data_IF_494256074617
#
_entry.id   IF_494256074617
#
_cell.length_a   1.000
_cell.length_b   1.000
_cell.length_c   1.000
_cell.angle_alpha   90.00
_cell.angle_beta   90.00
_cell.angle_gamma   90.00
#
_symmetry.space_group_name_H-M   'P 1'
#
loop_
_entity.id
_entity.type
_entity.pdbx_description
1 polymer ?
#
# COMPACT_ATOMS: atom_id res chain seq x y z
N UNK A 1 0.25 7.16 6.28
CA UNK A 1 1.46 6.44 5.24
C UNK A 1 0.25 4.82 4.51
N UNK A 2 0.45 4.95 3.39
CA UNK A 2 -0.63 3.08 2.81
C UNK A 2 1.01 2.64 2.19
N UNK A 3 1.02 0.70 2.52
CA UNK A 3 1.79 0.33 2.17
C UNK A 3 0.99 -0.69 1.35
N UNK A 4 1.65 -1.40 0.03
CA UNK A 4 0.75 -2.08 -0.61
C UNK A 4 2.27 -3.10 -0.80
N UNK A 5 2.18 -4.71 -0.43
CA UNK A 5 3.56 -5.37 -0.05
C UNK A 5 3.56 -5.87 -1.50
N UNK A 6 4.78 -6.57 -1.60
CA UNK A 6 5.34 -6.94 -2.61
C UNK A 6 5.98 -6.14 -3.66
N UNK A 7 6.68 -7.09 -4.57
CA UNK A 7 7.75 -6.35 -5.43
C UNK A 7 7.08 -5.77 -6.43
N UNK A 8 5.74 -5.82 -6.75
CA UNK A 8 4.76 -5.29 -7.64
C UNK A 8 3.83 -3.97 -6.99
N UNK A 9 4.19 -4.14 -5.36
CA UNK A 9 3.56 -3.03 -5.04
C UNK A 9 4.05 -1.34 -4.92
N UNK A 10 3.80 -0.65 -3.76
CA UNK A 10 4.31 0.48 -3.64
C UNK A 10 3.83 1.28 -2.31
N UNK A 11 4.24 2.60 -2.01
CA UNK A 11 4.21 3.14 -0.89
C UNK A 11 3.94 3.99 -0.92
N UNK A 12 2.48 5.18 0.03
CA UNK A 12 2.02 6.41 -0.80
C UNK A 12 2.26 7.01 0.63
N UNK A 13 2.60 8.28 0.35
CA UNK A 13 2.24 9.30 2.09
C UNK A 13 1.77 10.56 1.78
N UNK A 14 0.71 10.36 2.40
CA UNK A 14 -0.15 11.72 2.75
C UNK A 14 0.07 12.62 3.76
N UNK A 15 0.28 13.93 3.44
CA UNK A 15 -0.04 14.77 5.46
C UNK A 15 -1.88 14.43 5.23
N UNK A 16 -1.92 15.63 6.34
CA UNK A 16 -3.58 15.54 7.09
C UNK A 16 -4.16 16.19 6.35
N UNK A 17 -4.10 17.39 4.83
CA UNK A 17 -4.76 17.68 4.14
C UNK A 17 -5.14 16.59 3.07
N UNK A 18 -4.14 15.63 2.84
CA UNK A 18 -4.73 14.61 1.23
C UNK A 18 -3.73 14.91 0.93
N UNK A 19 -2.77 15.60 0.93
CA UNK A 19 -1.28 16.06 -0.21
C UNK A 19 -0.58 15.34 -0.38
N UNK A 20 -0.30 14.77 -1.65
CA UNK A 20 0.79 13.75 -1.52
C UNK A 20 2.25 14.29 -1.20
N UNK A 21 2.64 13.65 -0.12
CA UNK A 21 4.07 14.19 0.12
C UNK A 21 5.10 12.98 -0.84
N UNK A 22 4.87 11.54 -0.83
CA UNK A 22 5.84 10.90 -1.50
C UNK A 22 4.73 9.94 -1.79
N UNK A 23 5.35 9.71 -3.06
CA UNK A 23 4.74 7.88 -3.88
C UNK A 23 5.87 7.38 -4.94
N UNK A 24 6.09 6.19 -4.69
CA UNK A 24 6.47 5.49 -5.43
C UNK A 24 6.74 4.12 -5.47
N UNK A 25 6.99 3.10 -5.87
CA UNK A 25 7.14 1.65 -6.23
C UNK A 25 8.04 1.37 -4.93
N UNK A 26 7.24 -0.20 -4.80
CA UNK A 26 8.02 -0.81 -3.62
C UNK A 26 9.95 -0.38 -3.94
N UNK A 27 10.23 -0.31 -2.70
CA UNK A 27 12.18 -0.31 -2.75
C UNK A 27 12.64 -1.66 -2.74
N UNK A 28 13.68 -1.79 -3.91
CA UNK A 28 14.09 -3.23 -4.25
C UNK A 28 14.47 -4.05 -2.87
N UNK A 29 15.36 -3.43 -1.84
CA UNK A 29 16.24 -4.27 -0.60
C UNK A 29 15.58 -3.63 0.72
N UNK A 30 15.55 -4.44 1.45
CA UNK A 30 15.32 -4.34 2.93
C UNK A 30 15.71 -2.67 3.12
N UNK A 31 17.30 -2.44 3.37
CA UNK A 31 17.63 -1.44 3.55
C UNK A 31 17.29 -0.31 2.85
N UNK A 32 16.60 -0.27 1.70
CA UNK A 32 16.30 0.96 0.91
C UNK A 32 14.77 1.47 1.16
N UNK A 33 13.87 0.29 2.02
CA UNK A 33 12.17 -0.02 2.26
C UNK A 33 12.71 0.96 3.93
N UNK A 34 13.82 0.43 4.58
CA UNK A 34 14.56 1.13 6.30
C UNK A 34 14.47 2.56 6.04
N UNK A 35 15.69 2.68 4.78
CA UNK A 35 15.67 4.40 5.27
C UNK A 35 14.68 4.88 4.14
N UNK A 36 13.60 4.64 3.20
CA UNK A 36 12.21 5.15 3.58
C UNK A 36 11.51 5.46 4.25
N UNK A 37 11.71 4.75 5.08
CA UNK A 37 10.75 4.86 6.68
C UNK A 37 11.21 5.98 7.58
N UNK A 38 12.34 5.65 7.48
CA UNK A 38 13.59 7.27 8.53
C UNK A 38 12.85 8.30 7.89
N UNK A 39 12.60 8.42 6.83
CA UNK A 39 12.19 10.18 6.81
C UNK A 39 11.03 10.16 7.25
N UNK A 40 10.43 9.98 8.36
CA UNK A 40 8.72 10.31 8.92
C UNK A 40 9.00 10.09 9.99
N UNK A 41 8.61 11.21 11.00
CA UNK A 41 8.50 10.83 12.29
C UNK A 41 7.32 9.90 12.47
N UNK A 42 7.99 8.62 13.39
CA UNK A 42 7.14 7.65 14.17
C UNK A 42 6.16 8.52 14.88
N UNK A 43 6.29 9.38 15.79
CA UNK A 43 5.02 10.06 16.49
C UNK A 43 4.25 10.88 16.04
N UNK A 44 4.44 11.23 14.78
CA UNK A 44 3.62 11.75 13.63
C UNK A 44 2.44 11.27 12.34
N UNK A 45 3.13 9.69 12.39
CA UNK A 45 2.99 8.77 11.28
C UNK A 45 1.94 7.95 11.41
N UNK A 46 0.96 7.74 10.77
CA UNK A 46 0.24 6.47 10.82
C UNK A 46 0.25 5.38 9.79
N UNK A 47 0.84 4.26 9.68
CA UNK A 47 0.74 3.50 8.48
C UNK A 47 -0.51 2.62 8.65
N UNK A 48 -1.23 2.35 7.54
CA UNK A 48 -1.67 0.93 6.85
C UNK A 48 -0.93 0.22 5.96
N UNK A 49 -0.52 -1.34 6.72
CA UNK A 49 0.04 -2.12 5.83
C UNK A 49 -1.55 -3.32 5.29
N UNK A 50 -0.77 -2.95 4.01
CA UNK A 50 -2.47 -4.36 3.65
C UNK A 50 -1.78 -5.95 3.82
N UNK A 51 -2.72 -6.37 4.51
CA UNK A 51 -2.57 -7.76 4.55
C UNK A 51 -3.44 -8.67 3.71
N UNK A 52 -2.23 -9.16 3.15
CA UNK A 52 -2.99 -10.21 2.19
C UNK A 52 -2.62 -11.53 2.53
N UNK A 53 -2.96 -11.71 3.40
CA UNK A 53 -2.52 -13.26 3.83
C UNK A 53 -1.14 -13.96 3.06
N UNK A 54 -0.98 -15.42 3.44
CA UNK A 54 -0.05 -16.39 3.77
C UNK A 54 0.42 -16.80 2.15
N UNK A 55 -0.22 -16.10 1.10
CA UNK A 55 0.02 -16.79 -0.54
C UNK A 55 -1.30 -16.71 -1.00
N UNK A 56 -1.02 -17.21 -2.45
CA UNK A 56 -2.24 -17.32 -3.26
C UNK A 56 -2.51 -18.42 -3.66
N UNK A 57 -3.37 -19.00 -3.97
CA UNK A 57 -4.11 -20.37 -4.75
C UNK A 57 -3.23 -20.44 -5.94
N UNK A 58 -2.29 -21.26 -6.32
CA UNK A 58 -1.56 -21.46 -7.22
C UNK A 58 -0.03 -20.95 -7.41
N UNK A 59 0.19 -20.50 -6.56
CA UNK A 59 1.43 -19.22 -6.19
C UNK A 59 2.38 -20.70 -5.82
N UNK A 60 3.75 -21.10 -6.50
CA UNK A 60 4.78 -21.46 -5.87
C UNK A 60 5.24 -21.37 -4.75
N UNK A 61 5.69 -22.29 -4.08
CA UNK A 61 6.41 -22.31 -2.90
C UNK A 61 7.65 -21.26 -2.80
N UNK A 62 8.52 -20.93 -3.40
CA UNK A 62 9.28 -19.91 -3.75
C UNK A 62 8.55 -18.41 -3.50
N UNK A 63 7.99 -18.56 -4.67
CA UNK A 63 7.31 -17.55 -4.81
C UNK A 63 6.24 -16.96 -2.93
N UNK A 64 5.85 -17.89 -2.47
CA UNK A 64 4.86 -17.45 -1.50
C UNK A 64 6.43 -17.40 -0.51
N UNK A 65 7.35 -17.85 -0.29
CA UNK A 65 8.58 -17.53 0.61
C UNK A 65 9.20 -16.11 0.65
N UNK A 66 9.35 -15.92 -0.89
CA UNK A 66 9.55 -14.08 -1.08
C UNK A 66 9.03 -13.34 -0.35
N UNK A 67 7.57 -13.40 -0.67
CA UNK A 67 6.49 -12.64 -0.41
C UNK A 67 6.31 -12.65 1.29
N UNK A 68 6.84 -13.37 1.74
CA UNK A 68 6.35 -13.54 2.97
C UNK A 68 7.58 -12.74 3.49
N UNK A 69 9.04 -13.37 3.53
CA UNK A 69 10.11 -12.45 3.45
C UNK A 69 9.66 -11.11 3.60
N UNK A 70 9.89 -11.10 2.76
CA UNK A 70 9.18 -9.20 2.18
C UNK A 70 8.70 -8.57 3.56
N UNK A 71 7.32 -9.39 3.29
CA UNK A 71 6.34 -8.84 4.60
C UNK A 71 6.90 -8.33 5.84
N UNK A 72 7.80 -9.15 6.41
CA UNK A 72 8.71 -9.74 7.12
C UNK A 72 9.39 -8.75 6.97
N UNK A 73 10.42 -8.06 6.29
CA UNK A 73 10.86 -6.92 6.17
C UNK A 73 10.23 -5.71 6.65
N UNK A 74 8.82 -5.40 5.57
CA UNK A 74 8.24 -3.99 6.07
C UNK A 74 7.43 -3.55 7.68
N UNK A 75 7.18 -5.03 8.58
CA UNK A 75 6.79 -5.15 9.62
C UNK A 75 8.01 -4.98 10.44
N UNK A 76 8.55 -5.16 10.47
CA UNK A 76 10.39 -5.57 10.91
C UNK A 76 10.47 -3.64 11.34
N UNK A 77 10.30 -3.42 9.92
CA UNK A 77 11.38 -2.38 9.91
C UNK A 77 10.15 -0.94 10.09
N UNK A 78 9.07 -0.94 10.21
CA UNK A 78 7.70 -0.16 10.67
C UNK A 78 7.62 -0.17 12.38
N UNK A 79 7.75 -1.75 12.64
CA UNK A 79 8.32 -1.99 14.56
C UNK A 79 9.17 -1.51 14.96
N UNK A 80 10.72 -1.13 14.42
CA UNK A 80 11.84 -0.91 14.54
C UNK A 80 11.86 0.73 14.66
N UNK A 81 11.47 1.23 13.61
CA UNK A 81 11.21 2.81 13.88
C UNK A 81 10.19 3.42 14.59
N UNK A 82 9.56 2.42 15.12
CA UNK A 82 8.25 2.99 16.10
C UNK A 82 7.05 3.66 15.34
N UNK A 83 6.99 3.37 14.12
CA UNK A 83 5.88 3.85 13.03
C UNK A 83 4.75 2.82 13.60
N UNK A 84 3.28 3.21 14.03
CA UNK A 84 2.15 3.06 14.60
C UNK A 84 1.63 2.23 13.34
N UNK A 85 1.42 0.92 13.40
CA UNK A 85 1.18 0.09 11.83
C UNK A 85 -0.22 -0.19 12.42
N UNK A 86 -0.95 -0.32 11.29
CA UNK A 86 -2.26 -1.21 11.50
C UNK A 86 -2.46 -1.67 10.30
N UNK A 87 -2.77 -3.27 10.45
CA UNK A 87 -3.07 -4.48 8.89
C UNK A 87 -4.29 -4.20 8.77
N UNK A 88 -4.41 -4.17 7.49
CA UNK A 88 -5.68 -3.92 6.88
C UNK A 88 -6.15 -5.12 5.79
N UNK A 89 -7.06 -5.94 5.73
CA UNK A 89 -7.33 -6.91 4.36
C UNK A 89 -7.68 -5.76 2.93
N UNK A 90 -7.61 -6.24 1.70
CA UNK A 90 -7.85 -5.78 0.84
C UNK A 90 -9.51 -5.02 0.70
N UNK A 91 -10.25 -6.22 0.66
CA UNK A 91 -11.72 -5.97 0.88
C UNK A 91 -12.12 -5.05 2.03
N UNK A 92 -11.71 -4.51 2.66
CA UNK A 92 -11.86 -3.36 4.09
C UNK A 92 -11.76 -1.92 3.60
N UNK A 93 -10.86 -1.76 3.11
CA UNK A 93 -10.28 -0.39 2.41
C UNK A 93 -10.40 -0.44 0.65
N UNK A 94 -10.57 -1.22 0.27
CA UNK A 94 -11.48 -1.31 -0.83
C UNK A 94 -13.03 -0.93 -0.88
N UNK A 95 -13.69 -1.05 -0.31
CA UNK A 95 -14.94 -1.32 0.21
C UNK A 95 -15.46 0.50 -0.20
N UNK A 96 -14.44 1.46 0.61
CA UNK A 96 -14.40 2.66 0.84
C UNK A 96 -14.61 3.80 -0.74
N UNK A 97 -14.13 2.93 -0.93
CA UNK A 97 -14.46 3.52 -2.63
C UNK A 97 -15.76 3.12 -3.15
N UNK A 98 -16.37 2.41 -3.19
CA UNK A 98 -17.72 2.33 -3.55
C UNK A 98 -17.49 1.60 -5.42
N UNK A 99 -16.39 0.71 -5.63
CA UNK A 99 -16.05 -0.16 -6.83
C UNK A 99 -16.83 -1.20 -7.04
N UNK A 100 -17.51 -1.86 -6.07
CA UNK A 100 -18.68 -3.11 -6.11
C UNK A 100 -17.62 -3.80 -5.13
N UNK A 101 -17.38 -5.05 -5.71
CA UNK A 101 -16.94 -6.50 -5.04
C UNK A 101 -15.65 -6.68 -6.47
N UNK A 102 -14.61 -6.71 -5.93
CA UNK A 102 -13.48 -7.51 -6.64
C UNK A 102 -13.52 -8.87 -7.49
N UNK A 103 -14.52 -9.93 -6.44
CA UNK A 103 -14.81 -11.07 -7.24
C UNK A 103 -15.67 -11.31 -8.31
N UNK A 104 -16.21 -9.98 -8.63
CA UNK A 104 -16.97 -9.63 -9.69
C UNK A 104 -16.33 -9.10 -11.29
N UNK A 105 -15.35 -8.84 -10.90
CA UNK A 105 -14.20 -8.51 -11.93
C UNK A 105 -13.24 -9.78 -12.10
N UNK A 106 -12.62 -9.07 -13.41
CA UNK A 106 -11.70 -9.99 -14.08
C UNK A 106 -10.48 -9.28 -13.53
N UNK A 107 -9.21 -9.76 -12.47
CA UNK A 107 -8.09 -9.25 -11.72
C UNK A 107 -7.25 -7.80 -12.56
N UNK A 108 -7.20 -7.85 -13.94
CA UNK A 108 -7.06 -6.76 -14.65
C UNK A 108 -7.76 -6.14 -15.18
N UNK A 109 -9.07 -5.83 -14.98
CA UNK A 109 -10.16 -5.49 -14.74
C UNK A 109 -10.19 -4.97 -13.71
N UNK A 110 -10.02 -5.34 -12.51
CA UNK A 110 -10.14 -4.58 -11.18
C UNK A 110 -8.94 -3.96 -10.80
N UNK A 111 -7.79 -3.74 -10.98
CA UNK A 111 -6.73 -3.39 -11.13
C UNK A 111 -6.74 -2.05 -11.80
N UNK A 112 -7.51 -2.31 -12.65
CA UNK A 112 -7.45 -0.92 -13.99
C UNK A 112 -8.76 -0.06 -13.27
N UNK A 113 -10.04 -0.48 -12.42
CA UNK A 113 -10.63 0.34 -11.65
C UNK A 113 -10.25 0.83 -10.42
N UNK A 114 -9.17 0.36 -10.09
CA UNK A 114 -8.17 0.70 -9.11
C UNK A 114 -7.67 2.10 -9.00
N UNK A 115 -6.54 2.00 -10.51
CA UNK A 115 -6.09 2.84 -10.68
C UNK A 115 -6.71 3.87 -11.11
N UNK A 116 -7.78 4.38 -11.59
CA UNK A 116 -8.36 5.24 -12.36
C UNK A 116 -9.09 6.02 -11.10
N UNK A 117 -9.78 5.31 -9.94
CA UNK A 117 -10.11 5.53 -9.17
C UNK A 117 -9.04 6.26 -8.05
N UNK A 118 -7.85 5.86 -8.28
CA UNK A 118 -6.73 6.78 -7.62
C UNK A 118 -6.01 8.18 -8.18
N UNK A 119 -6.06 7.68 -9.76
CA UNK A 119 -6.35 8.96 -10.86
C UNK A 119 -7.41 10.10 -10.47
N UNK A 120 -8.65 9.80 -10.03
CA UNK A 120 -9.74 10.43 -9.89
C UNK A 120 -9.54 11.55 -8.51
N UNK A 121 -8.87 10.65 -7.51
CA UNK A 121 -8.56 11.12 -5.99
C UNK A 121 -7.15 12.09 -6.39
N UNK A 122 -6.22 11.67 -7.08
CA UNK A 122 -4.77 12.22 -6.82
C UNK A 122 -4.32 13.36 -8.59
N UNK A 123 -5.28 13.45 -8.81
CA UNK A 123 -5.25 14.09 -10.06
C UNK A 123 -3.60 14.98 -11.11
N UNK A 124 -3.43 15.38 -9.49
CA UNK A 124 -2.10 16.56 -9.72
C UNK A 124 -0.62 15.39 -10.45
N UNK A 125 -0.95 13.92 -9.72
CA UNK A 125 -0.23 12.88 -9.70
C UNK A 125 0.17 12.56 -11.44
N UNK A 126 -0.87 12.78 -12.02
CA UNK A 126 -1.42 12.46 -13.48
C UNK A 126 -0.85 11.35 -13.93
N UNK A 127 0.85 10.51 -15.02
CA UNK A 127 1.37 9.52 -14.64
C UNK A 127 2.18 8.87 -14.05
N UNK A 128 2.27 9.33 -13.01
CA UNK A 128 2.78 8.66 -11.51
C UNK A 128 1.99 8.16 -11.04
N UNK A 129 0.63 8.32 -11.03
CA UNK A 129 -0.44 6.82 -10.99
C UNK A 129 -0.18 5.71 -11.80
N UNK A 130 0.12 4.50 -11.40
CA UNK A 130 0.47 3.41 -11.69
C UNK A 130 -0.17 2.15 -11.32
N UNK A 131 -0.01 1.24 -11.67
CA UNK A 131 -0.60 -0.40 -11.40
C UNK A 131 0.16 -0.05 -10.24
N UNK A 132 1.24 0.12 -9.79
CA UNK A 132 2.31 -0.36 -8.62
C UNK A 132 1.83 0.62 -7.73
N UNK A 133 1.51 1.34 -7.62
CA UNK A 133 1.02 2.98 -6.89
C UNK A 133 -0.32 3.55 -6.25
N UNK A 134 -1.41 2.64 -7.07
CA UNK A 134 -2.51 2.68 -7.01
C UNK A 134 -3.17 2.30 -5.86
N UNK A 135 -2.34 1.09 -5.50
CA UNK A 135 -3.52 0.68 -4.38
C UNK A 135 -2.16 1.20 -2.89
N UNK A 136 -1.52 1.86 -3.20
CA UNK A 136 -0.56 2.64 -1.92
C UNK A 136 -1.23 3.98 -1.77
N UNK A 137 -1.22 3.93 -2.59
CA UNK A 137 -2.20 6.13 -2.51
C UNK A 137 -4.10 5.66 -1.81
N UNK A 138 -4.46 4.50 -2.40
CA UNK A 138 -6.02 4.11 -1.95
C UNK A 138 -5.43 3.84 -0.55
N UNK A 139 -4.83 2.88 -0.40
CA UNK A 139 -4.46 2.32 1.25
C UNK A 139 -4.09 4.27 1.97
N UNK A 140 -3.09 4.89 1.58
CA UNK A 140 -3.28 6.32 2.36
C UNK A 140 -4.35 6.80 2.53
N UNK A 141 -5.24 6.97 1.92
CA UNK A 141 -5.71 7.76 1.70
C UNK A 141 -7.04 7.07 3.00
N UNK A 142 -7.30 5.95 2.59
CA UNK A 142 -7.94 4.47 3.62
C UNK A 142 -7.89 4.98 4.84
N UNK A 143 -5.66 5.06 5.31
CA UNK A 143 -5.46 5.59 6.64
C UNK A 143 -5.47 6.89 6.73
N UNK A 144 -5.73 7.94 6.51
CA UNK A 144 -5.91 9.14 6.84
C UNK A 144 -7.02 9.35 7.00
N UNK A 145 -8.50 9.24 6.31
CA UNK A 145 -9.55 8.83 6.84
C UNK A 145 -10.03 8.09 7.85
N UNK A 146 -9.54 7.24 8.29
CA UNK A 146 -9.66 6.42 9.80
C UNK A 146 -8.94 6.45 10.78
N UNK A 147 -7.48 7.30 10.93
CA UNK A 147 -6.61 7.41 12.00
C UNK A 147 -6.54 8.87 12.19
N UNK A 148 -7.88 9.69 11.68
CA UNK A 148 -7.84 10.77 12.47
C UNK A 148 -7.93 10.88 13.61
#
# INVERSE_FOLDING_TARGET
MGVDPGASGGIAVLDEDGAVVECSNMPDTPMEILEFFRKYDANETVCVLEDVGQGMPGQSSSATAKFARHNGHLEMALLALGIKTVKCRPQKWEKTYALGSSGKHEKSEWKRMLKERAQQLFPQLGKKVTLKTCDALLIAEYCRKTNR
#
